data_IF_235105315632
#
_entry.id   IF_235105315632
#
_cell.length_a   1.000
_cell.length_b   1.000
_cell.length_c   1.000
_cell.angle_alpha   90.00
_cell.angle_beta   90.00
_cell.angle_gamma   90.00
#
_symmetry.space_group_name_H-M   'P 1'
#
loop_
_entity.id
_entity.type
_entity.pdbx_description
1 polymer ?
#
# COMPACT_ATOMS: atom_id res chain seq x y z
N UNK A 1 0.09 -21.58 -3.19
CA UNK A 1 1.28 -21.39 -4.86
C UNK A 1 1.31 -22.41 -5.62
N UNK A 2 1.78 -23.64 -5.23
CA UNK A 2 1.42 -25.11 -5.49
C UNK A 2 0.09 -25.24 -6.43
N UNK A 3 -1.10 -24.76 -5.87
CA UNK A 3 -2.17 -25.20 -6.72
C UNK A 3 -2.08 -25.03 -8.07
N UNK A 4 -1.76 -23.71 -8.90
CA UNK A 4 -2.43 -24.00 -10.29
C UNK A 4 -0.79 -24.94 -10.63
N UNK A 5 0.18 -25.31 -10.40
CA UNK A 5 1.04 -26.44 -11.51
C UNK A 5 -0.13 -27.91 -11.05
N UNK A 6 -0.74 -28.14 -10.11
CA UNK A 6 -1.76 -29.35 -9.96
C UNK A 6 -2.99 -29.30 -11.28
N UNK A 7 -3.14 -28.09 -11.51
CA UNK A 7 -4.20 -27.86 -12.75
C UNK A 7 -3.30 -28.09 -14.59
N UNK A 8 -2.73 -27.60 -14.41
CA UNK A 8 -1.36 -27.19 -15.60
C UNK A 8 -1.08 -28.31 -15.94
N UNK A 9 -0.86 -29.27 -15.22
CA UNK A 9 -0.28 -31.12 -15.16
C UNK A 9 -1.32 -31.86 -16.15
N UNK A 10 -2.22 -32.15 -15.16
CA UNK A 10 -3.40 -32.66 -16.57
C UNK A 10 -3.85 -32.18 -17.51
N UNK A 11 -3.82 -30.86 -17.71
CA UNK A 11 -4.33 -29.67 -18.75
C UNK A 11 -3.18 -30.30 -20.13
N UNK A 12 -1.50 -30.52 -19.63
CA UNK A 12 -0.46 -30.79 -20.55
C UNK A 12 -0.68 -32.71 -20.87
N UNK A 13 -1.39 -33.08 -20.27
CA UNK A 13 -1.27 -34.96 -20.68
C UNK A 13 -2.59 -34.40 -21.46
N UNK A 14 -3.28 -33.82 -21.27
CA UNK A 14 -5.08 -34.07 -22.48
C UNK A 14 -4.46 -33.17 -23.77
N UNK A 15 -3.49 -32.50 -23.41
CA UNK A 15 -3.15 -31.42 -24.75
C UNK A 15 -2.20 -32.75 -25.28
N UNK A 16 -1.17 -33.11 -24.84
CA UNK A 16 -0.28 -34.18 -25.61
C UNK A 16 -0.40 -34.92 -25.87
N UNK A 17 -1.93 -35.68 -25.36
CA UNK A 17 -2.34 -36.88 -26.07
C UNK A 17 -3.13 -36.57 -27.57
N UNK A 18 -4.45 -35.03 -27.12
CA UNK A 18 -4.59 -34.96 -28.69
C UNK A 18 -3.62 -34.07 -29.20
N UNK A 19 -2.58 -33.87 -29.23
CA UNK A 19 -1.62 -33.23 -30.16
C UNK A 19 -1.19 -34.85 -30.84
N UNK A 20 -0.85 -35.54 -30.08
CA UNK A 20 0.34 -37.34 -30.56
C UNK A 20 -1.05 -37.87 -31.67
N UNK A 21 -1.80 -37.84 -31.21
CA UNK A 21 -3.09 -38.13 -32.18
C UNK A 21 -3.06 -37.53 -33.40
N UNK A 22 -3.44 -36.37 -33.43
CA UNK A 22 -3.80 -35.25 -34.71
C UNK A 22 -2.14 -35.56 -35.45
N UNK A 23 -1.09 -35.93 -35.14
CA UNK A 23 0.38 -35.65 -35.61
C UNK A 23 0.47 -36.87 -35.85
N UNK A 24 -0.04 -38.55 -35.40
CA UNK A 24 0.03 -39.70 -35.80
C UNK A 24 -0.71 -39.86 -37.25
N UNK A 25 -1.92 -39.15 -36.80
CA UNK A 25 -2.68 -39.67 -37.95
C UNK A 25 -2.83 -38.97 -39.53
N UNK A 26 -2.16 -37.60 -39.63
CA UNK A 26 -2.15 -36.73 -40.47
C UNK A 26 -0.94 -37.36 -41.41
N UNK A 27 0.51 -38.45 -41.67
CA UNK A 27 0.78 -38.39 -42.95
C UNK A 27 0.17 -40.00 -43.16
N UNK A 28 -0.62 -40.88 -42.80
CA UNK A 28 -1.27 -42.04 -43.01
C UNK A 28 -2.35 -41.34 -43.81
N UNK A 29 -3.32 -40.52 -43.12
CA UNK A 29 -4.07 -40.42 -44.18
C UNK A 29 -3.51 -39.81 -45.06
N UNK A 30 -2.94 -39.06 -45.15
CA UNK A 30 -2.22 -38.63 -46.73
C UNK A 30 -1.94 -39.97 -47.43
N UNK A 31 -1.37 -40.58 -46.96
CA UNK A 31 -0.87 -41.98 -47.53
C UNK A 31 -2.15 -42.95 -48.31
N UNK A 32 -3.23 -42.94 -47.40
CA UNK A 32 -4.39 -43.45 -47.93
C UNK A 32 -5.20 -42.46 -49.13
N UNK A 33 -5.52 -41.22 -48.95
CA UNK A 33 -5.75 -40.48 -50.43
C UNK A 33 -4.62 -41.03 -51.17
N UNK A 34 -2.95 -40.68 -51.20
CA UNK A 34 -2.15 -40.99 -52.41
C UNK A 34 -2.69 -42.77 -52.91
N UNK A 35 -3.07 -43.56 -51.98
CA UNK A 35 -3.53 -45.14 -52.69
C UNK A 35 -4.79 -44.81 -53.67
N UNK A 36 -5.77 -44.47 -52.60
CA UNK A 36 -7.10 -44.39 -53.51
C UNK A 36 -6.25 -43.71 -54.95
N UNK A 37 -5.51 -42.66 -54.70
CA UNK A 37 -6.14 -41.53 -55.89
C UNK A 37 -5.38 -42.34 -57.24
N UNK A 38 -4.03 -43.41 -56.60
CA UNK A 38 -3.29 -44.20 -57.74
C UNK A 38 -4.34 -45.13 -58.03
N UNK A 39 -4.96 -46.03 -57.25
CA UNK A 39 -5.84 -47.18 -57.86
C UNK A 39 -7.11 -46.18 -59.02
N UNK A 40 -7.51 -44.91 -58.85
CA UNK A 40 -8.67 -44.36 -59.18
C UNK A 40 -7.98 -44.06 -60.50
N UNK A 41 -6.49 -43.59 -60.78
CA UNK A 41 -5.79 -43.58 -62.37
C UNK A 41 -5.66 -45.07 -62.92
N UNK A 42 -5.70 -46.05 -62.01
CA UNK A 42 -5.77 -47.24 -62.93
C UNK A 42 -7.51 -47.68 -63.08
N UNK A 43 -8.40 -47.37 -63.29
CA UNK A 43 -9.70 -47.77 -63.36
C UNK A 43 -10.19 -47.00 -65.57
N UNK A 44 -10.17 -47.72 -66.20
CA UNK A 44 -10.40 -47.43 -67.62
C UNK A 44 -11.72 -48.05 -67.67
N UNK A 45 -12.43 -47.14 -68.54
CA UNK A 45 -13.49 -47.42 -69.34
C UNK A 45 -13.29 -48.40 -70.54
N UNK A 46 -13.72 -49.35 -71.21
CA UNK A 46 -13.60 -49.99 -71.96
C UNK A 46 -14.97 -50.69 -72.41
N UNK A 47 -15.49 -50.32 -73.70
CA UNK A 47 -16.93 -50.27 -74.18
C UNK A 47 -17.61 -50.20 -73.43
N UNK A 48 -17.75 -48.98 -72.51
CA UNK A 48 -18.64 -48.42 -71.79
C UNK A 48 -18.96 -48.76 -70.35
N UNK A 49 -17.69 -50.28 -70.05
CA UNK A 49 -18.22 -51.27 -68.84
C UNK A 49 -16.39 -50.42 -67.84
N UNK A 50 -16.59 -50.32 -66.76
CA UNK A 50 -15.16 -49.87 -66.25
C UNK A 50 -14.48 -51.18 -66.02
N UNK A 51 -13.27 -50.88 -66.66
CA UNK A 51 -12.45 -52.22 -66.23
C UNK A 51 -11.05 -51.64 -65.13
N UNK A 52 -11.04 -52.67 -64.33
CA UNK A 52 -9.59 -52.13 -63.11
C UNK A 52 -8.49 -53.10 -63.81
N UNK A 53 -7.29 -52.42 -64.46
CA UNK A 53 -6.28 -53.15 -64.91
C UNK A 53 -4.89 -52.51 -63.80
N UNK A 54 -5.05 -53.67 -62.53
CA UNK A 54 -4.45 -53.17 -61.52
C UNK A 54 -2.27 -54.01 -62.15
N UNK A 55 -1.63 -53.41 -62.24
CA UNK A 55 -0.38 -53.90 -62.31
C UNK A 55 0.10 -54.64 -61.19
N UNK A 56 0.99 -56.30 -61.29
CA UNK A 56 1.58 -56.95 -60.17
C UNK A 56 2.65 -55.85 -59.18
N UNK A 57 3.12 -55.05 -59.48
CA UNK A 57 3.86 -54.44 -58.73
C UNK A 57 2.61 -53.31 -57.88
N UNK A 58 2.05 -52.58 -58.45
CA UNK A 58 0.92 -52.10 -57.53
C UNK A 58 0.03 -52.90 -56.41
N UNK A 59 -0.56 -54.06 -56.74
CA UNK A 59 -0.71 -55.35 -55.80
C UNK A 59 0.39 -54.90 -54.79
N UNK A 60 1.55 -55.85 -55.52
CA UNK A 60 2.36 -56.01 -54.43
C UNK A 60 3.11 -54.60 -53.31
N UNK A 61 2.38 -53.34 -53.64
CA UNK A 61 3.02 -52.14 -52.91
C UNK A 61 1.98 -52.29 -52.00
N UNK A 62 0.83 -52.47 -52.30
CA UNK A 62 -0.34 -52.33 -51.43
C UNK A 62 -0.40 -53.39 -50.37
N UNK A 63 0.35 -54.33 -50.35
CA UNK A 63 0.35 -55.60 -49.68
C UNK A 63 2.14 -55.33 -48.93
N UNK A 64 2.99 -54.84 -49.30
CA UNK A 64 4.04 -54.55 -48.72
C UNK A 64 4.23 -54.01 -47.25
N UNK A 65 3.09 -53.83 -46.30
CA UNK A 65 3.40 -53.08 -44.98
C UNK A 65 3.42 -54.63 -44.49
N UNK A 66 4.21 -54.81 -43.53
CA UNK A 66 4.46 -55.90 -42.43
C UNK A 66 3.81 -56.25 -40.66
N UNK A 67 3.23 -54.80 -40.63
CA UNK A 67 2.54 -54.54 -39.38
C UNK A 67 0.58 -53.97 -39.74
N UNK A 68 0.50 -53.06 -41.03
CA UNK A 68 -0.90 -52.73 -41.08
C UNK A 68 -1.14 -53.55 -42.30
N UNK A 69 -2.58 -54.10 -42.48
CA UNK A 69 -2.72 -54.76 -43.36
C UNK A 69 -3.96 -53.66 -43.98
N UNK A 70 -3.52 -53.69 -45.72
CA UNK A 70 -4.16 -52.60 -46.39
C UNK A 70 -5.23 -53.55 -47.10
N UNK A 71 -6.00 -52.91 -47.36
CA UNK A 71 -7.54 -53.47 -47.79
C UNK A 71 -7.97 -52.45 -49.10
N UNK A 72 -8.38 -53.25 -49.95
CA UNK A 72 -8.78 -52.42 -50.79
C UNK A 72 -10.15 -52.98 -51.80
N UNK A 73 -10.98 -52.06 -51.86
CA UNK A 73 -12.28 -52.85 -52.72
C UNK A 73 -12.44 -51.69 -53.75
N UNK A 74 -12.99 -52.50 -54.78
CA UNK A 74 -13.13 -51.49 -56.25
C UNK A 74 -14.63 -51.78 -56.49
N UNK A 75 -15.96 -51.10 -56.22
CA UNK A 75 -17.06 -51.65 -56.47
C UNK A 75 -17.69 -50.90 -57.28
N UNK A 76 -19.03 -51.12 -58.59
CA UNK A 76 -20.25 -50.12 -59.05
C UNK A 76 -20.78 -49.88 -58.21
N UNK A 77 -21.62 -48.63 -58.10
CA UNK A 77 -22.49 -48.23 -57.28
C UNK A 77 -23.36 -49.49 -57.13
N UNK A 78 -23.84 -50.60 -58.37
CA UNK A 78 -25.34 -51.40 -58.14
C UNK A 78 -24.18 -52.98 -57.41
N UNK A 79 -23.25 -52.45 -56.78
CA UNK A 79 -23.08 -53.53 -56.15
C UNK A 79 -21.92 -54.70 -56.67
N UNK A 80 -21.60 -54.62 -58.22
CA UNK A 80 -20.71 -55.37 -58.39
C UNK A 80 -19.29 -55.50 -58.23
N UNK A 81 -18.70 -56.27 -57.65
CA UNK A 81 -17.19 -56.33 -57.65
C UNK A 81 -16.75 -56.15 -58.64
N UNK A 82 -15.63 -55.37 -58.88
CA UNK A 82 -14.52 -55.23 -60.17
C UNK A 82 -13.52 -55.63 -59.31
N UNK A 83 -12.52 -55.57 -58.18
CA UNK A 83 -11.56 -55.96 -57.71
C UNK A 83 -11.35 -55.56 -56.32
N UNK A 84 -10.69 -56.64 -55.89
CA UNK A 84 -10.32 -56.03 -54.07
C UNK A 84 -10.88 -57.30 -53.26
N UNK A 85 -10.88 -56.99 -51.82
CA UNK A 85 -11.65 -57.93 -50.96
C UNK A 85 -13.13 -57.28 -51.00
N UNK A 86 -13.88 -58.36 -51.08
CA UNK A 86 -15.18 -58.46 -50.68
C UNK A 86 -15.91 -57.98 -49.23
N UNK A 87 -15.49 -58.23 -47.93
CA UNK A 87 -15.74 -57.92 -47.05
C UNK A 87 -15.62 -56.64 -46.24
N UNK A 88 -15.15 -55.91 -46.94
CA UNK A 88 -14.96 -54.63 -46.43
C UNK A 88 -15.88 -54.04 -46.21
N UNK A 89 -16.00 -52.94 -44.64
CA UNK A 89 -17.74 -52.99 -44.17
C UNK A 89 -18.24 -51.92 -45.53
N UNK A 90 -19.35 -51.65 -45.45
CA UNK A 90 -20.00 -51.18 -46.74
C UNK A 90 -20.43 -49.69 -46.68
N UNK A 91 -20.11 -49.26 -47.52
CA UNK A 91 -20.10 -47.68 -47.34
C UNK A 91 -21.72 -47.42 -48.08
N UNK A 92 -22.28 -46.49 -47.09
CA UNK A 92 -23.89 -46.16 -48.04
C UNK A 92 -23.71 -45.79 -49.02
N UNK A 93 -24.89 -45.83 -49.83
CA UNK A 93 -24.83 -45.06 -50.91
C UNK A 93 -25.14 -43.37 -50.71
N UNK A 94 -24.51 -42.69 -51.28
CA UNK A 94 -24.84 -40.87 -51.08
C UNK A 94 -25.98 -40.91 -51.46
N UNK A 95 -26.50 -39.69 -50.33
CA UNK A 95 -27.99 -39.41 -50.06
C UNK A 95 -27.73 -38.38 -50.62
N UNK A 96 -28.48 -38.00 -51.85
CA UNK A 96 -28.49 -36.41 -52.43
C UNK A 96 -27.37 -35.98 -53.48
N UNK A 97 -27.38 -34.63 -53.73
CA UNK A 97 -26.45 -33.62 -54.31
C UNK A 97 -25.21 -33.46 -53.72
N UNK A 98 -24.67 -34.02 -52.58
CA UNK A 98 -23.63 -33.60 -51.70
C UNK A 98 -22.12 -34.35 -52.20
N UNK A 99 -22.29 -35.14 -53.01
CA UNK A 99 -21.16 -36.04 -53.01
C UNK A 99 -20.11 -35.33 -54.50
N UNK A 100 -19.25 -34.98 -53.94
CA UNK A 100 -18.34 -34.23 -55.40
C UNK A 100 -17.65 -35.86 -55.81
N UNK A 101 -17.91 -36.07 -57.54
CA UNK A 101 -16.80 -36.68 -57.73
C UNK A 101 -15.07 -36.33 -57.95
N UNK A 102 -14.57 -37.75 -57.42
CA UNK A 102 -12.90 -37.23 -57.19
C UNK A 102 -12.47 -37.06 -56.17
N UNK A 103 -13.24 -36.40 -55.24
CA UNK A 103 -13.11 -36.18 -53.73
C UNK A 103 -12.82 -37.49 -53.03
N UNK A 104 -11.80 -37.76 -52.04
CA UNK A 104 -11.34 -38.15 -51.07
C UNK A 104 -12.14 -38.05 -49.77
N UNK A 105 -12.46 -38.90 -49.46
CA UNK A 105 -13.21 -39.19 -47.76
C UNK A 105 -12.88 -40.04 -47.26
N UNK A 106 -12.55 -39.55 -46.27
CA UNK A 106 -11.90 -40.43 -44.71
C UNK A 106 -13.01 -40.80 -43.83
N UNK A 107 -13.24 -42.17 -43.76
CA UNK A 107 -14.07 -42.50 -42.28
C UNK A 107 -13.29 -43.83 -41.33
N UNK A 108 -13.87 -43.82 -40.31
CA UNK A 108 -13.38 -44.99 -39.45
C UNK A 108 -14.39 -45.87 -39.51
N UNK A 109 -14.02 -47.21 -39.47
CA UNK A 109 -14.24 -48.61 -39.64
C UNK A 109 -14.28 -49.96 -39.12
N UNK A 110 -14.82 -50.50 -38.16
CA UNK A 110 -14.22 -51.45 -37.66
C UNK A 110 -14.56 -52.73 -39.00
N UNK A 111 -13.41 -53.57 -38.93
CA UNK A 111 -13.03 -54.88 -39.79
C UNK A 111 -12.41 -55.72 -38.96
N UNK A 112 -13.07 -56.96 -38.64
CA UNK A 112 -12.74 -58.19 -37.86
C UNK A 112 -12.18 -57.94 -36.91
N UNK A 113 -12.83 -57.48 -36.17
CA UNK A 113 -12.20 -56.90 -35.12
C UNK A 113 -11.28 -55.58 -34.81
N UNK A 114 -10.56 -55.46 -35.85
CA UNK A 114 -9.63 -54.14 -36.02
C UNK A 114 -10.21 -52.96 -36.25
N UNK A 115 -9.50 -51.67 -35.52
CA UNK A 115 -10.23 -50.80 -36.23
C UNK A 115 -9.21 -49.98 -37.32
N UNK A 116 -10.22 -49.36 -38.78
CA UNK A 116 -9.86 -49.78 -39.80
C UNK A 116 -9.73 -47.93 -40.51
N UNK A 117 -9.12 -47.41 -40.74
CA UNK A 117 -9.58 -46.00 -41.19
C UNK A 117 -9.95 -46.51 -42.40
N UNK A 118 -10.39 -45.91 -43.55
CA UNK A 118 -11.22 -46.05 -44.72
C UNK A 118 -10.48 -44.54 -45.19
N UNK A 119 -10.43 -44.84 -46.60
CA UNK A 119 -10.33 -43.55 -47.42
C UNK A 119 -11.10 -44.01 -48.61
N UNK A 120 -12.07 -43.40 -49.08
CA UNK A 120 -12.70 -43.67 -50.32
C UNK A 120 -13.51 -42.56 -51.48
N UNK A 121 -13.39 -42.89 -52.49
CA UNK A 121 -14.05 -41.50 -53.71
C UNK A 121 -14.45 -42.62 -55.10
N UNK A 122 -15.63 -41.44 -55.26
CA UNK A 122 -16.76 -41.99 -56.37
C UNK A 122 -16.06 -41.24 -57.79
N UNK A 123 -15.95 -41.74 -58.83
CA UNK A 123 -15.68 -41.56 -59.87
C UNK A 123 -16.84 -41.72 -60.40
N UNK A 124 -17.31 -40.63 -61.28
CA UNK A 124 -17.78 -40.69 -62.55
C UNK A 124 -16.88 -39.93 -63.75
N UNK A 125 -17.52 -40.71 -64.95
CA UNK A 125 -16.70 -40.21 -65.88
C UNK A 125 -18.37 -39.71 -67.00
N UNK A 126 -18.24 -38.86 -67.78
CA UNK A 126 -19.31 -37.81 -68.34
C UNK A 126 -20.18 -38.59 -69.18
N UNK A 127 -20.00 -40.41 -69.65
CA UNK A 127 -20.62 -40.83 -70.20
C UNK A 127 -21.08 -41.81 -69.16
N UNK A 128 -21.24 -42.18 -68.20
CA UNK A 128 -21.49 -42.80 -67.11
C UNK A 128 -23.17 -42.87 -66.95
N UNK A 129 -24.17 -43.68 -66.70
CA UNK A 129 -25.18 -43.80 -65.62
C UNK A 129 -24.91 -43.46 -64.39
N UNK A 130 -25.42 -43.13 -63.70
CA UNK A 130 -25.36 -43.10 -62.40
C UNK A 130 -25.07 -44.49 -61.34
N UNK A 131 -25.65 -45.42 -61.97
CA UNK A 131 -25.73 -47.04 -61.57
C UNK A 131 -24.49 -47.61 -61.98
N UNK A 132 -23.50 -47.05 -62.70
CA UNK A 132 -22.33 -47.51 -63.06
C UNK A 132 -21.23 -46.64 -62.28
N UNK A 133 -21.31 -45.97 -61.85
CA UNK A 133 -20.36 -44.97 -60.97
C UNK A 133 -19.53 -46.21 -60.11
N UNK A 134 -17.74 -45.92 -60.42
CA UNK A 134 -16.93 -46.55 -59.31
C UNK A 134 -16.89 -46.31 -58.02
N UNK A 135 -17.08 -47.03 -57.00
CA UNK A 135 -16.48 -46.61 -55.57
C UNK A 135 -14.99 -47.05 -55.36
N UNK A 136 -14.25 -46.50 -55.11
CA UNK A 136 -12.90 -46.84 -54.81
C UNK A 136 -12.85 -47.11 -53.04
N UNK A 137 -12.40 -48.02 -52.46
CA UNK A 137 -12.31 -47.91 -51.12
C UNK A 137 -10.85 -48.66 -50.84
N UNK A 138 -9.74 -47.81 -50.27
CA UNK A 138 -8.88 -48.15 -49.42
C UNK A 138 -8.94 -48.38 -47.77
N UNK A 139 -8.58 -49.06 -47.13
CA UNK A 139 -8.64 -49.42 -45.18
C UNK A 139 -7.15 -49.95 -45.20
N UNK A 140 -6.68 -49.06 -44.08
CA UNK A 140 -5.42 -49.63 -43.63
C UNK A 140 -6.14 -49.93 -41.98
N UNK A 141 -5.48 -51.09 -41.30
CA UNK A 141 -4.94 -50.82 -39.62
C UNK A 141 -4.90 -49.71 -39.08
N UNK A 142 -5.36 -49.41 -37.71
CA UNK A 142 -4.36 -48.42 -37.15
C UNK A 142 -3.44 -48.52 -36.25
N UNK A 143 -3.34 -49.78 -36.29
CA UNK A 143 -1.82 -50.26 -34.90
C UNK A 143 -0.53 -49.62 -35.38
N UNK A 144 -0.28 -49.25 -36.33
CA UNK A 144 1.05 -48.15 -36.36
C UNK A 144 0.89 -47.14 -36.33
N UNK A 145 -0.41 -46.61 -36.38
CA UNK A 145 -0.65 -44.85 -36.01
C UNK A 145 -0.63 -45.09 -34.81
N UNK A 146 -1.38 -45.94 -33.40
CA UNK A 146 -1.67 -46.23 -32.30
C UNK A 146 0.10 -46.44 -31.57
N UNK A 147 0.90 -47.01 -32.09
CA UNK A 147 1.78 -47.37 -31.65
C UNK A 147 2.95 -46.03 -31.63
N UNK A 148 3.17 -45.03 -32.86
CA UNK A 148 3.44 -43.69 -32.81
C UNK A 148 2.81 -43.03 -32.02
N UNK A 149 1.31 -42.76 -31.91
CA UNK A 149 0.46 -41.86 -30.83
C UNK A 149 1.38 -41.93 -29.32
N UNK A 150 1.13 -43.16 -29.33
CA UNK A 150 1.84 -43.87 -27.78
C UNK A 150 3.53 -43.45 -27.58
N UNK A 151 4.05 -43.70 -28.64
CA UNK A 151 5.57 -43.36 -28.31
C UNK A 151 5.92 -42.09 -28.36
N UNK A 152 4.88 -41.20 -28.98
CA UNK A 152 5.13 -39.36 -28.83
C UNK A 152 4.59 -39.28 -27.49
N UNK A 153 3.49 -39.73 -27.04
CA UNK A 153 2.88 -39.15 -25.40
C UNK A 153 3.70 -39.44 -24.64
N UNK A 154 4.61 -40.99 -24.53
CA UNK A 154 5.59 -42.20 -23.85
C UNK A 154 6.61 -40.69 -24.14
N UNK A 155 7.16 -40.17 -24.90
CA UNK A 155 8.22 -39.49 -24.69
C UNK A 155 8.67 -38.26 -24.32
N UNK A 156 6.97 -37.84 -24.05
CA UNK A 156 6.69 -36.44 -23.68
C UNK A 156 6.17 -36.45 -22.07
N UNK A 157 5.46 -37.46 -21.78
CA UNK A 157 4.73 -37.59 -20.41
C UNK A 157 6.15 -38.12 -19.50
N UNK A 158 6.28 -39.12 -19.85
CA UNK A 158 7.62 -39.77 -19.18
C UNK A 158 8.37 -39.02 -18.00
N UNK A 159 9.58 -37.71 -19.10
CA UNK A 159 10.28 -36.86 -18.48
C UNK A 159 9.33 -36.06 -17.46
N UNK A 160 8.31 -35.73 -17.49
CA UNK A 160 7.06 -34.67 -16.94
C UNK A 160 7.23 -35.27 -15.44
N UNK A 161 7.34 -36.41 -15.64
CA UNK A 161 7.25 -37.79 -13.94
C UNK A 161 8.49 -37.05 -13.08
N UNK A 162 9.67 -36.83 -13.54
CA UNK A 162 10.47 -36.27 -12.88
C UNK A 162 11.08 -35.08 -12.77
N UNK A 163 10.99 -34.13 -14.39
CA UNK A 163 11.06 -32.47 -13.76
C UNK A 163 9.84 -32.04 -13.11
N UNK A 164 9.32 -31.91 -13.08
CA UNK A 164 7.71 -30.90 -12.50
C UNK A 164 7.66 -31.61 -10.91
N UNK A 165 8.42 -32.84 -10.32
CA UNK A 165 8.61 -32.99 -8.88
C UNK A 165 9.63 -32.38 -8.35
N UNK A 166 10.05 -32.44 -9.19
CA UNK A 166 12.08 -31.68 -8.99
C UNK A 166 12.14 -30.61 -9.19
N UNK A 167 11.27 -29.75 -10.18
CA UNK A 167 11.14 -28.47 -10.03
C UNK A 167 9.71 -27.90 -8.33
N UNK A 168 8.97 -28.41 -8.37
CA UNK A 168 8.14 -28.19 -7.04
C UNK A 168 8.82 -28.57 -5.91
N UNK A 169 10.24 -29.65 -5.93
CA UNK A 169 11.17 -30.00 -4.20
C UNK A 169 12.38 -28.46 -4.83
N UNK A 170 12.90 -27.70 -5.61
CA UNK A 170 13.62 -26.57 -5.61
C UNK A 170 13.09 -25.47 -6.01
N UNK A 171 11.40 -25.20 -5.87
CA UNK A 171 10.69 -23.91 -5.08
C UNK A 171 10.58 -24.17 -3.98
N UNK A 172 9.93 -24.79 -3.58
CA UNK A 172 10.06 -25.54 -2.07
C UNK A 172 11.02 -24.91 -0.87
N UNK A 173 12.27 -25.91 -1.45
CA UNK A 173 13.12 -25.63 -1.21
C UNK A 173 13.88 -24.06 -1.00
N UNK A 174 14.33 -23.20 -2.19
CA UNK A 174 14.55 -22.07 -2.31
C UNK A 174 13.39 -20.73 -1.54
N UNK A 175 11.90 -21.39 -1.49
CA UNK A 175 11.13 -20.40 -0.91
C UNK A 175 11.42 -20.64 0.64
N UNK A 176 11.33 -21.99 1.53
CA UNK A 176 11.62 -22.12 2.34
C UNK A 176 12.85 -21.31 2.84
N UNK A 177 13.89 -21.75 2.08
CA UNK A 177 15.71 -21.21 2.67
C UNK A 177 15.16 -19.81 2.36
N UNK A 178 14.82 -18.88 1.41
CA UNK A 178 14.40 -17.50 0.99
C UNK A 178 13.35 -16.60 2.61
N UNK A 179 12.48 -17.51 2.78
CA UNK A 179 11.66 -17.46 3.78
C UNK A 179 12.27 -17.25 5.34
N UNK A 180 13.53 -17.95 5.88
CA UNK A 180 13.49 -18.17 7.06
C UNK A 180 14.33 -17.16 7.42
N UNK A 181 14.60 -15.93 7.12
CA UNK A 181 14.96 -14.62 7.91
C UNK A 181 13.92 -14.21 8.60
N UNK A 182 12.93 -13.62 7.79
CA UNK A 182 11.52 -13.30 7.96
C UNK A 182 10.72 -13.58 9.21
N UNK A 183 10.81 -15.28 9.12
CA UNK A 183 10.20 -16.13 9.85
C UNK A 183 11.35 -16.05 11.65
N UNK A 184 12.98 -15.22 11.89
CA UNK A 184 13.53 -15.46 12.54
C UNK A 184 13.10 -14.40 13.40
N UNK A 185 13.17 -13.21 12.22
CA UNK A 185 12.58 -11.72 12.97
C UNK A 185 11.90 -11.46 13.39
N UNK A 186 10.34 -12.32 13.34
CA UNK A 186 9.18 -12.58 13.31
C UNK A 186 9.38 -13.06 15.06
N UNK A 187 9.86 -14.43 14.75
CA UNK A 187 10.06 -14.94 16.81
C UNK A 187 10.97 -13.90 17.41
N UNK A 188 11.88 -13.09 16.93
CA UNK A 188 12.57 -12.26 18.29
C UNK A 188 11.95 -11.00 18.35
N UNK A 189 10.82 -10.82 17.63
CA UNK A 189 10.06 -9.75 17.70
C UNK A 189 8.90 -9.88 18.72
N UNK A 190 8.29 -11.08 18.40
CA UNK A 190 7.86 -11.97 19.07
C UNK A 190 7.78 -12.30 20.64
N UNK A 191 9.13 -12.74 20.54
CA UNK A 191 9.73 -12.84 22.15
C UNK A 191 10.14 -11.73 23.27
N UNK A 192 10.69 -10.37 22.48
CA UNK A 192 10.54 -9.33 23.67
C UNK A 192 9.60 -8.91 24.59
N UNK A 193 10.37 -9.04 25.75
CA UNK A 193 9.12 -8.11 26.54
C UNK A 193 8.77 -6.99 26.42
N UNK A 194 7.64 -6.63 26.45
CA UNK A 194 6.45 -5.19 25.99
C UNK A 194 7.53 -3.98 26.57
N UNK A 195 8.61 -4.00 27.48
CA UNK A 195 9.39 -2.62 28.14
C UNK A 195 10.76 -3.05 27.31
N UNK A 196 11.26 -3.92 26.35
CA UNK A 196 12.41 -3.95 25.68
C UNK A 196 12.68 -3.13 24.19
N UNK A 197 13.17 -2.26 24.56
CA UNK A 197 13.01 -1.35 23.18
C UNK A 197 14.38 -0.50 22.48
N UNK A 198 15.39 -2.11 22.73
CA UNK A 198 16.41 -2.18 22.76
C UNK A 198 16.65 -2.22 20.79
N UNK A 199 17.62 -1.68 19.84
CA UNK A 199 17.40 -1.91 18.52
C UNK A 199 18.20 -3.79 18.17
N UNK A 200 17.37 -4.56 17.11
CA UNK A 200 17.29 -5.42 16.90
C UNK A 200 19.02 -5.16 15.87
N UNK A 201 19.67 -6.21 15.80
CA UNK A 201 20.64 -6.88 15.19
C UNK A 201 20.61 -6.76 13.87
N UNK A 202 21.21 -6.09 13.13
CA UNK A 202 21.21 -6.20 11.43
C UNK A 202 22.11 -7.14 11.18
N UNK A 203 23.17 -7.32 11.55
CA UNK A 203 24.12 -8.56 11.45
C UNK A 203 24.30 -9.69 11.00
N UNK A 204 22.61 -10.21 11.02
CA UNK A 204 22.12 -11.16 10.86
C UNK A 204 20.72 -11.51 9.57
N UNK A 205 20.22 -9.94 8.96
CA UNK A 205 19.35 -9.80 8.10
C UNK A 205 19.83 -9.58 6.88
N UNK A 206 19.24 -10.17 5.87
CA UNK A 206 19.50 -10.53 4.53
C UNK A 206 19.47 -8.96 4.13
N UNK A 207 20.29 -8.51 2.60
CA UNK A 207 20.39 -6.73 2.07
C UNK A 207 19.02 -6.44 2.57
N UNK A 208 18.02 -7.42 1.33
CA UNK A 208 16.49 -7.15 1.08
C UNK A 208 15.97 -6.43 2.58
N UNK A 209 15.70 -6.65 3.39
CA UNK A 209 15.05 -6.82 5.28
C UNK A 209 16.08 -5.44 5.97
N UNK A 210 17.01 -5.07 5.48
CA UNK A 210 17.94 -4.48 6.36
C UNK A 210 17.19 -2.84 6.27
N UNK A 211 16.48 -2.32 4.93
CA UNK A 211 15.55 -1.28 5.07
C UNK A 211 14.50 -1.16 6.37
N UNK A 212 14.08 -2.07 6.58
CA UNK A 212 13.08 -2.66 7.04
C UNK A 212 13.51 -2.91 8.72
N UNK A 213 14.22 -3.47 8.91
CA UNK A 213 14.95 -3.46 10.39
C UNK A 213 15.49 -2.06 10.68
N UNK A 214 16.04 -1.38 9.80
CA UNK A 214 16.88 0.27 10.29
C UNK A 214 15.35 1.48 10.54
N UNK A 215 14.38 1.37 9.77
CA UNK A 215 12.66 1.89 10.25
C UNK A 215 12.37 1.36 11.24
N UNK A 216 12.70 0.17 11.54
CA UNK A 216 12.06 -0.24 12.71
C UNK A 216 12.55 -0.13 14.36
N UNK A 217 14.08 0.05 13.64
CA UNK A 217 15.17 0.38 15.48
C UNK A 217 14.66 2.17 15.08
N UNK A 218 14.61 2.79 13.93
CA UNK A 218 14.28 4.00 14.56
C UNK A 218 12.97 4.64 15.23
N UNK A 219 12.18 3.90 14.51
CA UNK A 219 10.77 3.35 15.59
C UNK A 219 10.92 2.99 16.91
N UNK A 220 11.53 1.87 17.42
CA UNK A 220 11.71 1.68 18.67
C UNK A 220 12.90 2.92 19.58
N UNK A 221 13.90 3.37 18.73
CA UNK A 221 14.54 4.87 19.03
C UNK A 221 13.65 5.89 19.63
N UNK A 222 12.79 6.30 18.72
CA UNK A 222 11.94 6.98 18.86
C UNK A 222 10.66 7.21 20.40
N UNK A 223 10.21 5.64 20.34
CA UNK A 223 9.52 5.48 21.63
C UNK A 223 10.10 4.96 22.50
N UNK A 224 11.39 4.81 22.72
CA UNK A 224 12.66 4.65 24.24
C UNK A 224 12.64 6.13 24.43
N UNK A 225 12.90 7.46 23.75
CA UNK A 225 12.71 8.55 23.66
C UNK A 225 11.67 9.12 24.74
N UNK A 226 10.30 8.96 23.90
CA UNK A 226 9.23 8.95 24.56
C UNK A 226 8.76 8.44 25.65
N UNK A 227 9.27 7.32 26.17
CA UNK A 227 8.85 6.79 27.59
C UNK A 227 10.37 7.66 28.49
N UNK A 228 11.03 7.70 28.14
CA UNK A 228 12.20 8.30 28.95
C UNK A 228 11.93 9.48 29.13
N UNK A 229 10.99 10.63 28.43
CA UNK A 229 10.78 11.80 28.30
C UNK A 229 9.56 11.97 29.55
N UNK A 230 8.41 10.84 29.25
CA UNK A 230 7.32 10.60 30.28
C UNK A 230 8.05 10.46 31.46
N UNK A 231 8.72 9.17 31.68
CA UNK A 231 9.52 9.14 33.12
C UNK A 231 9.95 10.37 33.94
N UNK A 232 10.68 10.90 33.04
CA UNK A 232 11.52 12.30 33.65
C UNK A 232 10.07 13.38 34.35
N UNK A 233 9.19 13.50 33.45
CA UNK A 233 8.26 14.34 33.70
C UNK A 233 7.65 13.55 34.71
N UNK A 234 7.58 12.47 35.19
CA UNK A 234 6.55 11.98 36.17
C UNK A 234 7.46 12.04 37.75
N UNK A 235 8.75 11.96 37.30
CA UNK A 235 9.78 12.06 38.41
C UNK A 235 9.92 13.62 38.56
N UNK A 236 9.66 14.61 37.86
CA UNK A 236 10.17 16.09 37.79
C UNK A 236 8.41 16.45 38.70
N UNK A 237 7.47 16.27 38.30
CA UNK A 237 5.98 16.42 39.04
C UNK A 237 5.75 16.12 40.10
N UNK A 238 6.25 15.08 40.23
CA UNK A 238 6.35 14.49 42.01
C UNK A 238 7.31 15.08 42.84
N UNK A 239 8.40 15.26 42.14
CA UNK A 239 9.68 16.54 43.15
C UNK A 239 8.68 17.52 43.34
N UNK A 240 8.22 18.56 42.23
CA UNK A 240 7.47 19.52 42.36
C UNK A 240 6.67 19.97 43.69
N UNK A 241 5.83 18.56 43.19
CA UNK A 241 4.54 18.83 44.07
C UNK A 241 4.74 18.57 45.61
N UNK A 242 5.86 17.63 45.99
CA UNK A 242 6.58 17.38 47.03
C UNK A 242 6.43 18.82 48.12
N UNK A 243 7.20 19.62 47.65
CA UNK A 243 7.80 20.96 48.19
C UNK A 243 6.51 21.16 48.53
N UNK A 244 5.77 22.04 48.17
CA UNK A 244 4.42 23.25 48.19
C UNK A 244 3.52 21.91 49.13
N UNK A 245 3.49 20.81 49.03
CA UNK A 245 2.64 20.25 49.94
C UNK A 245 3.37 20.14 51.42
N UNK A 246 4.50 19.59 51.14
CA UNK A 246 5.38 19.84 53.09
C UNK A 246 5.06 21.12 53.28
N UNK A 247 5.30 21.72 52.56
CA UNK A 247 5.01 23.89 53.52
C UNK A 247 3.89 24.07 53.81
N UNK A 248 3.05 23.37 53.16
CA UNK A 248 1.19 23.31 53.65
C UNK A 248 1.01 22.65 54.77
N UNK A 249 1.58 21.59 54.97
CA UNK A 249 1.94 21.05 56.02
C UNK A 249 2.55 21.36 57.24
N UNK A 250 3.60 21.92 57.06
CA UNK A 250 4.20 22.80 58.27
C UNK A 250 3.76 23.74 59.20
N UNK A 251 2.96 24.77 57.82
CA UNK A 251 2.01 25.67 58.15
C UNK A 251 0.51 25.15 58.64
N UNK A 252 0.53 24.20 58.49
CA UNK A 252 -0.89 23.64 58.95
C UNK A 252 -0.58 23.01 60.40
N UNK A 253 0.38 22.38 60.49
CA UNK A 253 1.25 21.82 61.89
C UNK A 253 1.42 23.51 63.13
N UNK A 254 2.02 24.16 62.27
CA UNK A 254 1.55 25.58 63.27
C UNK A 254 0.82 26.21 63.71
N UNK A 255 -0.08 26.59 62.70
CA UNK A 255 -1.28 26.71 63.06
C UNK A 255 -2.08 26.26 63.28
N UNK A 256 -2.04 24.35 64.27
CA UNK A 256 -2.86 24.09 64.80
C UNK A 256 -2.33 23.97 66.04
N UNK A 257 -1.16 24.68 66.70
CA UNK A 257 -0.80 24.68 68.06
C UNK A 257 -0.37 26.28 68.45
N UNK A 258 -0.79 27.41 67.68
CA UNK A 258 -0.88 28.58 67.82
C UNK A 258 -1.86 29.10 68.66
N UNK A 259 -2.13 30.29 69.51
CA UNK A 259 -2.94 30.45 69.94
C UNK A 259 -3.26 32.02 69.90
N UNK A 260 -1.91 32.48 69.51
CA UNK A 260 -2.28 34.22 69.18
C UNK A 260 -3.13 34.09 67.87
N UNK A 261 -4.21 35.04 68.28
CA UNK A 261 -5.29 35.38 66.98
C UNK A 261 -4.61 35.85 65.73
N UNK A 262 -3.35 36.78 65.81
CA UNK A 262 -1.96 37.27 64.54
C UNK A 262 -1.65 36.51 63.53
N UNK A 263 -0.73 35.52 64.65
CA UNK A 263 -0.17 34.82 64.21
C UNK A 263 -0.72 33.52 63.50
N UNK A 264 -1.80 33.02 64.46
CA UNK A 264 -2.70 32.59 63.42
C UNK A 264 -3.71 32.69 62.07
N UNK A 265 -3.84 33.80 61.83
CA UNK A 265 -4.54 34.46 60.89
C UNK A 265 -3.32 34.66 59.70
N UNK A 266 -1.87 34.83 60.00
CA UNK A 266 -1.34 35.03 59.05
C UNK A 266 -0.88 33.51 58.33
N UNK A 267 -0.81 32.47 59.46
CA UNK A 267 -0.59 31.28 59.28
C UNK A 267 -1.71 30.74 58.21
N UNK A 268 -2.86 31.19 58.04
CA UNK A 268 -3.69 30.40 57.51
C UNK A 268 -3.89 31.22 55.89
N UNK A 269 -3.19 32.23 56.44
CA UNK A 269 -3.02 33.38 55.06
C UNK A 269 -2.12 32.65 54.01
N UNK A 270 -1.28 32.18 54.46
CA UNK A 270 0.28 31.34 54.22
C UNK A 270 -0.40 29.80 53.91
N UNK A 271 -1.07 29.21 53.70
CA UNK A 271 -1.82 27.79 54.11
C UNK A 271 -2.88 28.37 52.72
N UNK A 272 -3.66 29.60 52.65
CA UNK A 272 -4.34 30.14 51.29
C UNK A 272 -3.50 30.29 50.32
N UNK A 273 -2.67 30.96 50.78
CA UNK A 273 -1.49 31.06 49.43
C UNK A 273 -0.97 29.89 48.96
N UNK A 274 -0.19 29.19 49.72
CA UNK A 274 0.11 27.94 49.15
C UNK A 274 -0.55 27.00 48.47
N UNK A 275 -1.90 26.83 48.48
CA UNK A 275 -2.80 25.98 48.15
C UNK A 275 -3.31 26.71 46.53
N UNK A 276 -3.49 27.80 46.59
CA UNK A 276 -3.45 28.72 45.60
C UNK A 276 -2.09 28.32 44.35
N UNK A 277 -1.08 28.69 45.29
CA UNK A 277 0.35 27.83 44.38
C UNK A 277 0.07 26.55 43.50
N UNK A 278 0.02 25.70 44.75
CA UNK A 278 -0.37 23.93 44.25
C UNK A 278 -1.50 23.61 43.38
N UNK A 279 -2.22 24.58 43.59
CA UNK A 279 -3.37 24.14 42.27
C UNK A 279 -2.96 24.55 41.01
N UNK A 280 -2.07 26.09 40.74
CA UNK A 280 -1.55 26.62 39.69
C UNK A 280 -0.65 25.60 39.23
N UNK A 281 -0.07 24.91 39.68
CA UNK A 281 1.50 23.79 39.24
C UNK A 281 0.66 22.58 39.04
N UNK A 282 -0.73 22.12 39.69
CA UNK A 282 -0.92 21.38 39.00
C UNK A 282 -1.60 21.99 37.52
N UNK A 283 -2.49 22.89 37.43
CA UNK A 283 -3.16 23.19 36.16
C UNK A 283 -1.50 23.35 35.16
N UNK A 284 -0.82 23.71 35.40
CA UNK A 284 0.21 23.89 34.68
C UNK A 284 0.78 22.19 34.07
N UNK A 285 1.05 21.64 35.08
CA UNK A 285 1.16 20.19 34.69
C UNK A 285 0.08 19.48 33.91
N UNK A 286 -1.16 19.64 34.13
CA UNK A 286 -2.47 18.82 33.06
C UNK A 286 -2.16 19.52 31.93
N UNK A 287 -1.95 21.16 31.61
CA UNK A 287 -1.93 21.50 30.60
C UNK A 287 -0.54 20.66 29.30
N UNK A 288 0.23 20.98 29.98
CA UNK A 288 1.75 20.66 29.64
C UNK A 288 1.10 18.91 29.08
N UNK A 289 1.05 18.16 29.70
CA UNK A 289 0.56 16.68 29.38
C UNK A 289 -0.34 16.35 28.74
N UNK A 290 -1.44 17.12 28.54
CA UNK A 290 -2.57 16.95 27.50
C UNK A 290 -1.86 18.24 25.91
N UNK A 291 -0.84 18.97 26.24
CA UNK A 291 -0.18 19.40 25.30
C UNK A 291 0.85 18.01 24.25
N UNK A 292 1.11 17.59 25.53
CA UNK A 292 2.61 16.52 24.66
C UNK A 292 1.47 15.14 24.21
N UNK A 293 0.19 14.81 24.56
CA UNK A 293 -0.59 13.61 24.71
C UNK A 293 -0.95 14.13 23.15
N UNK A 294 -1.05 15.09 22.68
CA UNK A 294 -1.71 14.78 21.38
C UNK A 294 -3.08 15.40 21.78
N UNK A 295 -3.52 15.10 22.33
CA UNK A 295 -5.61 15.03 22.41
C UNK A 295 -5.92 16.83 22.51
N UNK A 296 -4.82 17.38 22.29
CA UNK A 296 -5.18 19.40 22.16
C UNK A 296 -5.17 19.51 20.74
N UNK A 297 -3.90 18.49 19.87
CA UNK A 297 -3.65 18.72 18.64
C UNK A 297 -4.31 18.04 17.75
N UNK A 298 -5.21 17.42 18.17
CA UNK A 298 -6.01 16.95 17.40
C UNK A 298 -7.19 18.13 17.42
N UNK A 299 -7.88 18.62 18.20
CA UNK A 299 -8.90 20.11 17.81
C UNK A 299 -8.07 20.97 16.96
N UNK A 300 -9.21 21.12 15.96
CA UNK A 300 -9.16 21.71 14.55
C UNK A 300 -8.27 22.95 15.02
N UNK A 301 -7.01 23.19 13.99
CA UNK A 301 -6.43 24.90 13.73
C UNK A 301 -7.60 25.50 13.17
N UNK A 302 -7.85 26.23 13.76
CA UNK A 302 -8.95 27.39 12.93
C UNK A 302 -8.45 28.84 12.42
N UNK A 303 -9.05 29.04 11.37
CA UNK A 303 -8.62 30.72 10.93
C UNK A 303 -9.11 31.53 12.45
N UNK A 304 -7.84 32.36 13.05
CA UNK A 304 -8.33 33.41 14.09
C UNK A 304 -7.40 34.59 13.68
N UNK A 305 -8.23 35.73 14.35
CA UNK A 305 -7.11 37.02 14.79
C UNK A 305 -6.39 37.06 16.00
N UNK A 306 -5.49 37.22 15.47
CA UNK A 306 -4.17 36.70 16.60
C UNK A 306 -4.22 37.91 17.62
N UNK A 307 -4.48 39.18 16.84
CA UNK A 307 -4.51 40.31 17.75
C UNK A 307 -5.80 40.48 18.22
N UNK A 308 -6.96 40.17 18.04
CA UNK A 308 -8.08 40.33 19.26
C UNK A 308 -7.80 38.78 19.77
N UNK A 309 -6.99 37.98 19.77
CA UNK A 309 -7.61 37.12 20.77
C UNK A 309 -6.11 37.26 22.04
N UNK A 310 -4.56 38.31 21.76
CA UNK A 310 -3.88 38.72 22.76
C UNK A 310 -4.45 40.35 23.38
N UNK A 311 -5.11 40.83 22.70
CA UNK A 311 -6.35 41.97 23.55
C UNK A 311 -7.26 41.49 24.44
N UNK A 312 -8.07 40.64 24.96
CA UNK A 312 -8.73 40.05 25.22
C UNK A 312 -7.77 39.33 26.44
N UNK A 313 -6.54 38.95 26.26
CA UNK A 313 -5.62 38.06 27.11
C UNK A 313 -4.91 39.15 27.93
N UNK A 314 -4.79 40.44 27.22
CA UNK A 314 -3.76 41.51 27.54
C UNK A 314 -5.33 42.17 28.82
N UNK A 315 -6.33 42.19 28.28
CA UNK A 315 -7.20 42.67 29.49
C UNK A 315 -7.92 41.96 30.78
N UNK A 316 -7.58 40.90 30.10
CA UNK A 316 -8.07 40.16 31.57
C UNK A 316 -6.87 40.19 32.86
N UNK A 317 -5.48 40.65 32.34
CA UNK A 317 -4.16 41.00 33.01
C UNK A 317 -4.03 42.08 33.41
N UNK A 318 -4.89 43.05 32.85
CA UNK A 318 -5.01 44.74 33.15
C UNK A 318 -4.67 44.83 34.86
N UNK A 319 -6.22 44.66 35.78
CA UNK A 319 -5.93 44.78 37.02
C UNK A 319 -5.09 43.99 38.27
N UNK A 320 -4.60 43.05 37.54
CA UNK A 320 -3.34 42.59 38.05
C UNK A 320 -2.12 43.39 38.08
N UNK A 321 -1.88 43.64 36.81
CA UNK A 321 -1.08 44.92 36.17
C UNK A 321 -0.67 45.99 37.47
N UNK A 322 -1.88 46.48 37.69
CA UNK A 322 -2.25 47.61 38.55
C UNK A 322 -2.11 47.42 39.43
N UNK A 323 -2.38 46.15 40.52
CA UNK A 323 -2.19 45.47 41.65
C UNK A 323 -0.39 45.77 41.91
N UNK A 324 -0.04 45.40 41.10
CA UNK A 324 1.34 45.35 40.89
C UNK A 324 2.60 46.53 40.52
N UNK A 325 1.80 47.79 40.50
CA UNK A 325 2.02 49.16 39.93
C UNK A 325 3.03 49.19 38.61
N UNK A 326 2.42 48.20 37.62
CA UNK A 326 2.90 47.78 36.30
C UNK A 326 2.33 48.71 35.44
N UNK A 327 2.73 49.10 34.70
CA UNK A 327 2.04 49.89 33.53
C UNK A 327 2.13 48.42 32.15
N UNK A 328 0.77 47.97 32.02
CA UNK A 328 0.75 46.86 31.16
C UNK A 328 0.25 47.46 29.55
N UNK A 329 0.95 47.41 28.70
CA UNK A 329 0.75 48.04 27.17
C UNK A 329 0.44 46.51 26.14
N UNK A 330 -0.68 47.24 25.17
CA UNK A 330 -0.83 46.78 23.94
C UNK A 330 -0.85 47.23 22.80
N UNK A 331 0.30 46.95 21.33
CA UNK A 331 0.51 47.48 20.73
C UNK A 331 0.25 46.41 19.59
N UNK A 332 -0.78 46.78 18.43
CA UNK A 332 -0.77 46.26 17.21
C UNK A 332 -0.92 47.04 16.02
N UNK A 333 -0.71 46.76 14.55
CA UNK A 333 -0.85 47.60 13.53
C UNK A 333 -2.18 47.09 13.00
N UNK A 334 -3.08 46.43 13.38
CA UNK A 334 -4.52 46.09 13.11
C UNK A 334 -4.57 44.54 12.73
N UNK A 335 -5.36 43.72 12.18
CA UNK A 335 -5.78 42.40 12.67
C UNK A 335 -4.55 41.53 12.04
N UNK A 336 -4.51 40.50 12.74
CA UNK A 336 -3.17 39.55 12.02
C UNK A 336 -3.69 38.36 11.97
N UNK A 337 -3.86 37.67 11.10
CA UNK A 337 -4.84 36.11 10.91
C UNK A 337 -3.77 35.29 10.60
N UNK A 338 -3.84 34.25 11.69
CA UNK A 338 -3.13 32.73 11.28
C UNK A 338 -3.96 32.01 11.54
N UNK A 339 -3.52 30.32 11.13
CA UNK A 339 -3.71 29.15 11.52
C UNK A 339 -3.50 28.80 12.55
N UNK A 340 -4.36 28.34 13.94
CA UNK A 340 -3.92 28.24 15.40
C UNK A 340 -5.07 27.41 15.98
N UNK A 341 -4.77 26.82 17.22
CA UNK A 341 -5.58 26.39 18.49
C UNK A 341 -5.87 27.46 19.05
N UNK A 342 -6.96 28.69 19.37
CA UNK A 342 -7.46 29.70 19.92
C UNK A 342 -7.21 29.26 21.84
N UNK A 343 -7.38 28.41 22.29
CA UNK A 343 -7.01 27.80 23.56
C UNK A 343 -5.71 27.38 23.74
N UNK A 344 -4.68 26.96 22.90
CA UNK A 344 -3.54 27.03 23.28
C UNK A 344 -2.84 28.03 23.11
N UNK A 345 -3.36 29.21 22.46
CA UNK A 345 -2.93 30.22 21.69
C UNK A 345 -3.10 31.08 23.17
N UNK A 346 -4.39 31.17 23.78
CA UNK A 346 -4.44 31.83 25.28
C UNK A 346 -3.37 31.49 26.05
N UNK A 347 -3.28 30.45 26.27
CA UNK A 347 -2.49 29.81 27.57
C UNK A 347 -1.05 30.16 27.05
N UNK A 348 -0.56 30.23 25.90
CA UNK A 348 0.73 30.64 25.28
C UNK A 348 0.66 32.30 26.01
N UNK A 349 -0.20 33.00 25.49
CA UNK A 349 -0.17 34.42 26.20
C UNK A 349 0.04 34.68 27.31
N UNK A 350 -0.84 33.91 28.08
CA UNK A 350 -0.70 33.95 29.60
C UNK A 350 0.67 33.67 30.13
N UNK A 351 1.07 32.83 30.32
CA UNK A 351 2.29 32.35 30.39
C UNK A 351 3.15 33.11 29.80
N UNK A 352 3.50 34.04 28.91
CA UNK A 352 4.52 34.86 28.79
C UNK A 352 4.35 36.36 29.45
N UNK A 353 2.59 36.71 29.34
CA UNK A 353 2.65 37.82 30.34
C UNK A 353 2.83 37.40 31.80
N UNK A 354 2.30 36.69 32.06
CA UNK A 354 2.67 36.45 33.75
C UNK A 354 4.10 36.05 34.08
N UNK A 355 4.97 35.63 33.34
CA UNK A 355 6.68 35.64 33.01
C UNK A 355 6.77 37.34 33.29
N UNK A 356 6.57 37.94 32.19
CA UNK A 356 7.06 39.54 32.29
C UNK A 356 6.50 40.53 33.72
N UNK A 357 5.36 40.16 33.97
CA UNK A 357 4.65 40.77 35.22
C UNK A 357 5.36 40.10 36.01
N UNK A 358 5.74 39.05 36.16
CA UNK A 358 6.81 38.43 37.60
C UNK A 358 8.33 39.39 37.56
N UNK A 359 8.39 39.29 36.42
CA UNK A 359 10.17 39.81 36.15
C UNK A 359 10.37 41.28 36.20
N UNK A 360 9.11 41.72 36.28
CA UNK A 360 9.11 43.27 36.33
C UNK A 360 8.96 43.68 37.84
N UNK A 361 9.74 45.07 38.18
CA UNK A 361 9.59 45.57 39.13
C UNK A 361 8.34 46.39 39.37
N UNK A 362 8.14 47.09 40.27
CA UNK A 362 7.30 48.09 40.75
C UNK A 362 7.42 49.18 39.78
N UNK A 363 6.50 49.95 39.36
CA UNK A 363 6.89 51.41 38.14
C UNK A 363 7.50 50.83 37.05
N UNK A 364 7.45 49.62 36.57
CA UNK A 364 8.60 49.37 35.25
C UNK A 364 6.81 49.08 34.06
N UNK A 365 7.59 48.20 32.87
CA UNK A 365 6.77 48.52 31.84
C UNK A 365 6.48 46.98 31.17
N UNK A 366 5.61 46.23 30.52
CA UNK A 366 5.39 45.16 29.90
C UNK A 366 4.88 45.64 28.67
N UNK A 367 5.11 45.65 27.28
CA UNK A 367 4.53 45.79 26.65
C UNK A 367 4.08 44.50 25.66
N UNK A 368 3.21 43.94 25.17
CA UNK A 368 2.37 42.94 24.05
C UNK A 368 2.29 43.68 22.74
N UNK A 369 3.35 43.19 21.91
CA UNK A 369 3.08 43.58 20.84
C UNK A 369 3.03 42.54 19.64
N UNK A 370 1.98 42.95 18.91
CA UNK A 370 1.74 41.90 17.82
C UNK A 370 2.09 42.81 16.47
N UNK A 371 3.09 41.96 15.16
CA UNK A 371 3.99 43.04 14.36
C UNK A 371 3.37 41.91 13.33
N UNK A 372 2.67 42.11 12.33
CA UNK A 372 2.25 41.86 11.40
C UNK A 372 2.78 41.71 10.02
N UNK A 373 3.71 40.98 9.12
CA UNK A 373 4.57 41.08 8.59
C UNK A 373 4.11 39.73 7.24
N UNK A 374 3.93 40.48 5.97
CA UNK A 374 3.34 39.35 4.47
C UNK A 374 3.53 37.72 4.72
N UNK A 375 4.54 37.11 5.47
CA UNK A 375 4.76 35.57 5.28
C UNK A 375 4.32 35.40 6.60
N UNK A 376 4.76 36.33 7.69
CA UNK A 376 4.97 36.13 9.45
C UNK A 376 4.41 36.88 10.27
N UNK A 377 3.56 36.83 11.36
CA UNK A 377 3.17 36.96 12.80
C UNK A 377 3.86 36.85 13.34
N UNK A 378 4.42 37.68 14.01
CA UNK A 378 5.11 38.12 15.60
C UNK A 378 4.33 38.42 16.86
N UNK A 379 4.07 37.31 17.91
CA UNK A 379 3.45 37.90 19.04
C UNK A 379 5.32 38.05 20.03
N UNK A 380 4.66 38.98 20.37
CA UNK A 380 6.22 40.01 21.24
C UNK A 380 5.79 40.50 22.42
N UNK A 381 6.46 40.23 23.90
CA UNK A 381 6.46 40.38 25.09
C UNK A 381 7.40 40.86 25.38
N UNK A 382 7.65 42.37 25.34
CA UNK A 382 8.61 42.90 25.90
C UNK A 382 8.72 43.76 27.27
N UNK A 383 9.60 43.16 28.57
CA UNK A 383 9.51 44.09 29.69
C UNK A 383 10.69 44.90 29.94
N UNK A 384 11.15 45.41 31.01
CA UNK A 384 12.10 46.27 31.71
C UNK A 384 12.37 45.84 33.15
N UNK A 385 12.53 43.79 32.91
CA UNK A 385 12.50 43.65 34.35
C UNK A 385 14.22 43.40 34.66
N UNK A 386 14.20 42.34 35.18
CA UNK A 386 15.80 41.81 35.77
C UNK A 386 16.66 41.34 34.18
N UNK A 387 15.48 40.99 33.86
CA UNK A 387 16.39 40.67 32.19
C UNK A 387 17.31 39.63 31.97
N UNK A 388 17.78 38.89 31.21
CA UNK A 388 18.54 37.72 31.25
C UNK A 388 19.49 37.91 30.17
N UNK A 389 20.70 36.43 30.66
CA UNK A 389 21.89 36.53 29.86
C UNK A 389 21.41 35.64 28.59
N UNK A 390 22.17 35.69 27.45
CA UNK A 390 22.47 35.06 26.06
C UNK A 390 22.56 34.13 26.61
N UNK A 391 23.25 33.03 27.84
CA UNK A 391 23.90 31.88 27.87
C UNK A 391 22.86 30.91 28.43
N UNK A 392 21.65 32.09 29.02
CA UNK A 392 20.50 31.72 30.21
C UNK A 392 18.87 31.55 28.91
N UNK A 393 19.09 32.44 27.63
CA UNK A 393 18.32 32.38 27.11
C UNK A 393 17.42 31.09 26.48
N UNK A 394 18.40 30.15 26.35
CA UNK A 394 17.80 28.82 25.79
C UNK A 394 17.53 28.00 26.48
N UNK A 395 18.33 28.04 27.94
CA UNK A 395 17.57 27.30 28.92
C UNK A 395 16.22 27.36 29.85
N UNK A 396 16.14 28.36 29.89
CA UNK A 396 14.78 29.15 30.00
C UNK A 396 13.65 28.56 29.45
N UNK A 397 13.36 27.73 28.45
CA UNK A 397 12.44 26.95 27.75
C UNK A 397 12.90 25.04 28.40
N UNK A 398 13.85 25.12 29.29
CA UNK A 398 13.90 23.75 29.75
C UNK A 398 12.87 23.48 30.65
N UNK A 399 12.78 22.49 31.04
CA UNK A 399 11.23 21.98 32.27
C UNK A 399 11.88 22.63 33.54
N UNK A 400 11.22 23.50 34.12
CA UNK A 400 11.74 23.68 36.08
C UNK A 400 13.01 24.33 35.89
N UNK A 401 13.59 24.72 34.66
CA UNK A 401 14.91 25.84 34.65
C UNK A 401 14.28 27.00 35.52
N UNK A 402 15.13 27.82 36.35
CA UNK A 402 15.26 28.73 36.72
C UNK A 402 16.45 29.45 36.76
N UNK A 403 16.19 31.11 36.96
CA UNK A 403 17.40 31.63 36.60
C UNK A 403 18.17 32.03 38.00
N UNK A 404 17.41 32.27 38.99
CA UNK A 404 17.42 32.34 40.07
C UNK A 404 16.54 31.79 41.32
N UNK A 405 16.73 30.50 42.43
CA UNK A 405 16.94 29.90 42.97
C UNK A 405 16.05 30.31 44.12
N UNK A 406 16.11 31.39 44.18
CA UNK A 406 15.91 32.01 45.90
C UNK A 406 15.27 33.19 46.11
N UNK A 407 14.81 33.93 44.89
CA UNK A 407 14.18 35.42 45.25
C UNK A 407 12.39 35.70 44.33
N UNK A 408 12.22 34.59 43.17
CA UNK A 408 11.34 34.50 42.62
C UNK A 408 10.23 33.71 43.01
N UNK A 409 8.66 33.64 42.63
CA UNK A 409 7.82 32.04 42.73
C UNK A 409 7.59 32.07 41.27
N UNK A 410 8.11 30.78 41.16
CA UNK A 410 7.48 30.28 40.11
C UNK A 410 8.07 28.86 39.81
N UNK A 411 7.27 28.23 39.17
CA UNK A 411 7.49 26.70 38.72
C UNK A 411 8.11 26.05 37.95
N UNK A 412 8.73 27.21 37.30
CA UNK A 412 10.00 26.89 36.03
C UNK A 412 8.86 26.22 34.79
N UNK A 413 7.62 26.12 34.32
CA UNK A 413 7.19 25.48 33.59
C UNK A 413 6.36 26.72 32.34
N UNK A 414 6.51 27.64 33.04
CA UNK A 414 6.00 28.71 32.00
C UNK A 414 6.28 28.85 30.44
N UNK A 415 7.64 28.82 30.28
CA UNK A 415 8.40 29.11 29.00
C UNK A 415 8.47 27.81 28.39
N UNK A 416 8.52 26.73 29.12
CA UNK A 416 8.40 25.05 28.56
C UNK A 416 6.84 25.11 28.10
N UNK A 417 6.01 25.46 28.40
CA UNK A 417 4.36 25.46 28.01
C UNK A 417 4.15 26.64 26.76
N UNK A 418 4.97 27.56 26.98
CA UNK A 418 5.12 28.06 25.46
C UNK A 418 6.01 27.63 24.54
N UNK A 419 7.32 26.95 24.23
CA UNK A 419 7.77 26.06 23.49
C UNK A 419 6.98 25.40 23.07
N UNK A 420 6.45 24.56 23.80
CA UNK A 420 5.97 23.16 23.24
C UNK A 420 4.34 23.31 22.73
N UNK A 421 3.11 24.90 22.94
CA UNK A 421 2.97 25.40 22.24
C UNK A 421 3.07 26.01 20.81
N UNK A 422 4.01 26.38 21.06
CA UNK A 422 5.03 26.92 19.85
C UNK A 422 5.27 25.80 18.55
N UNK A 423 5.80 25.12 19.11
CA UNK A 423 6.12 23.20 18.36
C UNK A 423 4.64 23.19 17.64
N UNK A 424 3.34 22.80 18.59
CA UNK A 424 2.72 22.58 17.94
C UNK A 424 2.09 23.83 16.67
N UNK A 425 2.24 24.50 16.43
CA UNK A 425 1.68 25.48 16.20
C UNK A 425 3.12 25.98 14.47
N UNK A 426 3.86 25.06 14.36
CA UNK A 426 5.37 25.22 13.41
C UNK A 426 6.03 26.18 13.67
N UNK A 427 5.75 26.82 14.88
CA UNK A 427 7.06 27.94 15.77
C UNK A 427 7.78 27.04 16.64
N UNK A 428 8.70 28.67 16.69
CA UNK A 428 9.52 28.51 17.86
C UNK A 428 9.01 29.55 18.64
N UNK A 429 9.40 29.58 20.39
CA UNK A 429 9.70 30.79 20.86
C UNK A 429 11.16 31.13 21.21
N UNK A 430 11.73 31.96 21.65
CA UNK A 430 12.74 32.38 21.37
C UNK A 430 12.58 34.06 23.08
N UNK A 431 13.62 34.09 24.09
CA UNK A 431 13.59 35.03 24.80
C UNK A 431 15.46 35.29 24.68
N UNK A 432 15.03 36.82 24.33
CA UNK A 432 16.27 37.99 23.96
C UNK A 432 16.73 39.12 25.68
N UNK A 433 18.27 39.31 25.46
CA UNK A 433 17.96 40.64 26.58
C UNK A 433 17.45 41.48 25.74
N UNK A 434 16.61 42.78 26.62
CA UNK A 434 16.30 44.03 25.81
C UNK A 434 16.90 44.63 25.09
N UNK A 435 17.33 45.45 24.13
CA UNK A 435 18.58 46.09 23.64
C UNK A 435 18.25 47.29 24.10
N UNK A 436 17.22 47.67 24.84
CA UNK A 436 16.87 49.64 24.67
C UNK A 436 17.57 49.39 26.91
N UNK A 437 17.64 48.08 27.15
CA UNK A 437 19.03 48.23 28.56
C UNK A 437 18.68 47.40 29.39
N UNK A 438 17.51 47.39 30.71
CA UNK A 438 17.36 46.26 31.31
C UNK A 438 15.79 45.48 30.58
N UNK A 439 15.85 44.07 31.03
CA UNK A 439 14.60 43.29 30.78
C UNK A 439 14.72 42.55 29.16
N UNK A 440 13.74 42.03 29.34
CA UNK A 440 13.85 40.80 28.30
C UNK A 440 12.59 40.86 27.34
N UNK A 441 12.79 40.21 25.99
CA UNK A 441 11.98 40.40 24.37
C UNK A 441 11.38 38.56 24.78
N UNK A 442 10.18 38.13 24.93
CA UNK A 442 9.71 36.85 24.61
C UNK A 442 9.35 37.38 23.36
N UNK A 443 9.56 36.17 22.10
CA UNK A 443 9.22 36.13 20.86
C UNK A 443 8.67 34.89 20.30
N UNK A 444 7.18 34.88 19.97
CA UNK A 444 7.02 34.25 19.03
C UNK A 444 6.74 34.19 17.54
N UNK A 445 7.00 33.55 16.37
CA UNK A 445 6.78 33.80 15.22
C UNK A 445 5.62 32.78 14.51
N UNK A 446 5.04 32.76 14.18
CA UNK A 446 3.79 32.54 13.39
C UNK A 446 3.82 32.57 11.87
N UNK A 447 3.15 31.60 10.82
CA UNK A 447 3.08 31.95 9.36
C UNK A 447 1.69 32.64 9.36
N UNK A 448 1.79 33.52 8.52
CA UNK A 448 0.48 34.60 8.64
C UNK A 448 -0.38 33.67 7.66
N UNK A 449 -1.69 33.51 8.16
CA UNK A 449 -2.62 32.84 7.07
C UNK A 449 -3.25 34.04 5.88
N UNK A 450 -3.05 33.54 4.74
CA UNK A 450 -3.46 33.93 3.15
C UNK A 450 -5.10 33.20 3.03
N UNK A 451 -5.98 33.92 2.36
CA UNK A 451 -6.83 33.13 1.90
C UNK A 451 -6.10 32.69 0.74
N UNK A 452 -7.25 31.47 0.35
CA UNK A 452 -6.48 30.45 -1.10
C UNK A 452 -6.45 31.59 -1.96
N UNK A 453 -5.65 31.61 -2.71
CA UNK A 453 -5.66 32.42 -4.12
C UNK A 453 -6.88 31.84 -5.15
N UNK A 454 -8.04 32.87 -5.47
CA UNK A 454 -8.71 32.07 -6.27
C UNK A 454 -8.55 31.52 -7.92
N UNK A 455 -8.65 30.22 -8.19
CA UNK A 455 -7.92 30.04 -9.26
C UNK A 455 -7.89 31.09 -10.46
N UNK A 456 -7.22 31.37 -10.61
CA UNK A 456 -6.89 32.41 -12.32
C UNK A 456 -8.31 31.54 -13.46
N UNK A 457 -8.57 31.64 -13.61
CA UNK A 457 -9.84 31.08 -14.55
C UNK A 457 -8.72 31.08 -16.06
N UNK A 458 -8.18 30.48 -16.98
CA UNK A 458 -7.54 30.76 -17.96
C UNK A 458 -7.97 31.76 -18.60
N UNK A 459 -7.71 32.45 -19.48
CA UNK A 459 -7.86 33.80 -20.30
C UNK A 459 -9.21 33.47 -21.59
N UNK A 460 -9.16 31.72 -21.97
CA UNK A 460 -9.41 31.58 -22.63
C UNK A 460 -10.92 31.72 -22.70
N UNK A 461 -11.80 31.96 -21.46
CA UNK A 461 -13.35 31.92 -21.87
C UNK A 461 -14.04 32.91 -22.72
N UNK A 462 -12.86 33.97 -23.25
CA UNK A 462 -13.34 34.68 -24.55
C UNK A 462 -13.67 34.35 -25.23
N UNK A 463 -13.15 33.30 -25.54
CA UNK A 463 -13.21 32.36 -27.23
C UNK A 463 -13.99 32.09 -27.17
N UNK A 464 -15.16 31.47 -26.43
CA UNK A 464 -16.51 30.71 -25.59
C UNK A 464 -17.83 31.17 -26.49
N UNK A 465 -17.45 32.70 -25.94
CA UNK A 465 -18.57 33.30 -26.32
C UNK A 465 -18.79 34.20 -27.27
N UNK A 466 -17.71 33.89 -28.59
CA UNK A 466 -17.69 34.43 -29.59
C UNK A 466 -18.40 34.00 -30.58
N UNK A 467 -18.73 32.12 -30.30
CA UNK A 467 -18.95 31.26 -31.40
C UNK A 467 -20.30 30.34 -31.03
N UNK A 468 -21.65 31.69 -30.15
CA UNK A 468 -23.13 31.18 -30.31
C UNK A 468 -23.64 32.21 -31.25
N UNK A 469 -24.20 31.31 -32.18
CA UNK A 469 -25.02 32.05 -33.02
C UNK A 469 -26.11 32.53 -32.50
N UNK A 470 -26.61 33.91 -33.15
CA UNK A 470 -27.36 34.77 -32.58
C UNK A 470 -28.86 33.80 -32.85
N UNK A 471 -29.58 34.19 -31.64
CA UNK A 471 -31.00 33.10 -31.74
C UNK A 471 -31.70 34.28 -32.37
N UNK A 472 -32.17 33.74 -33.08
CA UNK A 472 -33.43 34.64 -34.09
C UNK A 472 -34.51 34.82 -34.16
N UNK A 473 -35.44 36.03 -34.01
CA UNK A 473 -36.74 36.37 -33.41
C UNK A 473 -37.98 35.15 -33.76
#
# INVERSE_FOLDING_TARGET
>A
MLAPLLFVWPLSIAFTHYFANNVANFPYDQALREHVAAIARQVKLVNGKPLLSLPASTRALLRADETDSVYFRVITLDGKLLAGDKDLPAIAPPSGDEVVPGEIYLRDADFKGQDLRLAYTYLNEASMPKAQWVIIEVGETTEKRSQLANKIVASVILPQFIIIPLAVMLVWFGLSRGLRPLTRLRKTIDARQPDDLSPIATRRVPEELEPLVEAFNEMLARMQRNVEAQQRFVADAAHQMRTPLTGLKTQAQFAIRETDPEALRHALRQIATGVDRAGRLVNQLLTLARTEGGELAQRKHEVLDLSALIRDVVADWVMIAIEKEIDLGFETAGPAMIMGNPFLLRELAKNLIDNALRYTGRGGHVTCRIVANPDTVLFEVEDDGIGISEEQAELVFERFYRVDDASTEGSGLGLAIVQEIAMQHDSRASLRPNPAGKGAIARVAFAAWHPPTPPTLPDDFSELYRQSPPIGA
#
